data_IF_315422897072
#
_entry.id   IF_315422897072
#
_cell.length_a   1.000
_cell.length_b   1.000
_cell.length_c   1.000
_cell.angle_alpha   90.00
_cell.angle_beta   90.00
_cell.angle_gamma   90.00
#
_symmetry.space_group_name_H-M   'P 1'
#
loop_
_entity.id
_entity.type
_entity.pdbx_description
1 polymer ?
#
# COMPACT_ATOMS: atom_id res chain seq x y z
N UNK A 1 -27.13 42.06 81.28
CA UNK A 1 -27.90 42.42 79.78
C UNK A 1 -27.26 41.14 78.79
N UNK A 2 -28.57 40.14 78.73
CA UNK A 2 -28.31 38.77 78.21
C UNK A 2 -28.54 38.79 76.86
N UNK A 3 -27.60 37.97 75.68
CA UNK A 3 -27.72 37.79 74.57
C UNK A 3 -28.77 36.52 73.93
N UNK A 4 -29.65 36.60 73.50
CA UNK A 4 -30.40 35.74 72.90
C UNK A 4 -30.46 34.57 72.30
N UNK A 5 -30.96 33.39 73.02
CA UNK A 5 -30.46 32.01 71.98
C UNK A 5 -31.49 31.78 70.70
N UNK A 6 -31.14 31.96 69.72
CA UNK A 6 -32.11 31.34 68.51
C UNK A 6 -31.02 30.58 67.59
N UNK A 7 -30.88 28.52 67.77
CA UNK A 7 -30.99 28.21 66.39
C UNK A 7 -31.85 26.79 67.02
N UNK A 8 -32.68 26.72 66.50
CA UNK A 8 -33.55 25.61 66.44
C UNK A 8 -33.88 25.13 65.30
N UNK A 9 -33.18 24.39 64.28
CA UNK A 9 -33.53 23.52 63.06
C UNK A 9 -34.12 22.35 63.61
N UNK A 10 -35.32 22.81 62.95
CA UNK A 10 -36.19 21.15 63.13
C UNK A 10 -35.93 19.95 62.27
N UNK A 11 -35.64 18.64 62.96
CA UNK A 11 -35.38 17.70 62.72
C UNK A 11 -36.18 17.10 61.97
N UNK A 12 -35.02 16.35 60.71
CA UNK A 12 -36.04 15.66 59.80
C UNK A 12 -35.89 14.41 59.99
N UNK A 13 -37.43 14.14 60.20
CA UNK A 13 -37.50 12.41 59.86
C UNK A 13 -37.20 11.72 59.17
N UNK A 14 -36.22 9.97 59.48
CA UNK A 14 -36.22 9.77 59.18
C UNK A 14 -36.71 8.53 57.34
N UNK A 15 -36.59 9.02 56.10
CA UNK A 15 -37.08 8.25 55.33
C UNK A 15 -37.40 6.55 55.65
N UNK A 16 -38.29 6.23 55.53
CA UNK A 16 -38.95 4.52 55.43
C UNK A 16 -38.17 3.84 54.93
N UNK A 17 -37.61 3.15 54.90
CA UNK A 17 -36.86 2.06 53.72
C UNK A 17 -37.71 1.20 52.64
N UNK A 18 -37.42 1.58 51.76
CA UNK A 18 -38.48 1.00 50.44
C UNK A 18 -37.80 -0.32 50.37
N UNK A 19 -39.48 -1.23 50.00
CA UNK A 19 -38.55 -2.89 49.92
C UNK A 19 -37.93 -2.94 48.49
N UNK A 20 -36.67 -3.90 48.97
CA UNK A 20 -35.99 -4.49 47.98
C UNK A 20 -36.99 -6.07 47.44
N UNK A 21 -36.62 -6.02 45.93
CA UNK A 21 -37.08 -7.25 45.76
C UNK A 21 -38.62 -7.08 44.68
N UNK A 22 -38.57 -6.56 43.83
CA UNK A 22 -38.77 -6.48 42.18
C UNK A 22 -38.02 -7.25 41.62
N UNK A 23 -37.37 -8.38 41.15
CA UNK A 23 -36.56 -9.04 40.07
C UNK A 23 -37.06 -7.92 39.27
N UNK A 24 -35.83 -7.65 38.11
CA UNK A 24 -36.32 -7.10 36.92
C UNK A 24 -36.14 -8.13 36.00
N UNK A 25 -36.89 -8.64 35.31
CA UNK A 25 -36.90 -9.77 34.33
C UNK A 25 -35.55 -9.38 33.05
N UNK A 26 -34.51 -9.73 33.29
CA UNK A 26 -33.26 -9.88 32.73
C UNK A 26 -33.64 -9.60 30.97
N UNK A 27 -33.74 -8.92 30.19
CA UNK A 27 -33.53 -8.60 29.01
C UNK A 27 -32.46 -9.86 28.56
N UNK A 28 -32.72 -10.53 27.84
CA UNK A 28 -31.92 -11.54 27.16
C UNK A 28 -30.57 -10.65 25.94
N UNK A 29 -29.76 -10.84 26.81
CA UNK A 29 -28.13 -10.05 26.13
C UNK A 29 -28.19 -10.38 24.97
N UNK A 30 -28.65 -10.06 23.54
CA UNK A 30 -28.09 -10.49 22.17
C UNK A 30 -26.66 -11.15 22.23
N UNK A 31 -26.70 -12.40 21.99
CA UNK A 31 -25.49 -13.07 21.44
C UNK A 31 -24.59 -12.65 20.70
N UNK A 32 -23.89 -12.15 21.34
CA UNK A 32 -22.46 -11.49 20.27
C UNK A 32 -22.60 -12.60 18.60
N UNK A 33 -22.64 -11.80 17.97
CA UNK A 33 -22.24 -12.39 16.49
C UNK A 33 -21.36 -14.06 16.15
N UNK A 34 -21.65 -14.85 16.33
CA UNK A 34 -20.73 -16.02 16.04
C UNK A 34 -19.59 -15.53 14.77
N UNK A 35 -18.77 -15.97 15.44
CA UNK A 35 -17.64 -15.51 14.55
C UNK A 35 -17.80 -16.41 13.22
N UNK A 36 -17.44 -15.30 12.02
CA UNK A 36 -17.54 -15.95 10.62
C UNK A 36 -17.19 -17.92 10.56
N UNK A 37 -17.52 -18.93 10.68
CA UNK A 37 -16.92 -20.38 10.77
C UNK A 37 -15.90 -19.93 9.44
N UNK A 38 -14.91 -20.58 9.90
CA UNK A 38 -13.20 -20.36 9.07
C UNK A 38 -13.99 -21.33 7.88
N UNK A 39 -13.52 -21.12 6.74
CA UNK A 39 -13.86 -22.00 5.68
C UNK A 39 -12.79 -22.95 5.82
N UNK A 40 -12.79 -24.61 5.89
CA UNK A 40 -11.68 -25.11 6.17
C UNK A 40 -11.15 -25.71 4.71
N UNK A 41 -9.68 -25.97 4.92
CA UNK A 41 -8.71 -26.41 3.97
C UNK A 41 -8.93 -25.53 2.23
N UNK A 42 -10.92 -25.76 1.80
CA UNK A 42 -10.92 -25.63 0.25
C UNK A 42 -10.04 -23.92 -0.23
N UNK A 43 -9.41 -23.28 1.41
CA UNK A 43 -9.04 -21.71 0.99
C UNK A 43 -7.76 -21.47 0.62
N UNK A 44 -6.82 -22.44 0.96
CA UNK A 44 -5.60 -22.54 0.76
C UNK A 44 -5.71 -23.05 -1.00
N UNK A 45 -6.22 -23.81 -1.31
CA UNK A 45 -6.28 -24.34 -2.99
C UNK A 45 -6.76 -23.25 -3.66
N UNK A 46 -8.04 -22.17 -3.41
CA UNK A 46 -8.41 -21.37 -3.98
C UNK A 46 -7.23 -20.43 -3.94
N UNK A 47 -6.80 -19.60 -2.86
CA UNK A 47 -5.56 -18.54 -2.81
C UNK A 47 -4.73 -19.09 -3.82
N UNK A 48 -4.23 -20.48 -3.89
CA UNK A 48 -3.17 -21.43 -4.58
C UNK A 48 -3.74 -20.99 -6.48
N UNK A 49 -4.44 -21.36 -6.72
CA UNK A 49 -5.35 -21.35 -8.07
C UNK A 49 -5.16 -20.20 -8.51
N UNK A 50 -5.94 -18.85 -7.77
CA UNK A 50 -5.66 -17.73 -8.29
C UNK A 50 -4.85 -16.86 -8.33
N UNK A 51 -3.81 -16.69 -7.57
CA UNK A 51 -2.53 -16.49 -7.91
C UNK A 51 -1.73 -16.91 -9.08
N UNK A 52 -1.75 -18.53 -8.84
CA UNK A 52 -0.92 -18.86 -10.57
C UNK A 52 -1.90 -18.27 -11.70
N UNK A 53 -3.60 -18.05 -11.38
CA UNK A 53 -3.99 -17.35 -12.59
C UNK A 53 -3.58 -16.22 -12.73
N UNK A 54 -3.21 -15.77 -11.67
CA UNK A 54 -2.66 -14.00 -12.39
C UNK A 54 -1.24 -13.79 -12.95
N UNK A 55 -0.38 -14.80 -12.20
CA UNK A 55 0.90 -14.35 -12.40
C UNK A 55 1.16 -14.70 -13.65
N UNK A 56 0.55 -15.58 -15.25
CA UNK A 56 1.14 -15.55 -16.41
C UNK A 56 0.32 -14.07 -17.31
N UNK A 57 -0.98 -13.57 -16.95
CA UNK A 57 -1.32 -12.54 -17.53
C UNK A 57 -0.28 -11.24 -16.77
N UNK A 58 0.10 -10.83 -15.78
CA UNK A 58 1.07 -10.05 -15.33
C UNK A 58 2.20 -9.88 -16.27
N UNK A 59 3.03 -11.14 -15.84
CA UNK A 59 4.34 -11.59 -16.96
C UNK A 59 4.16 -10.97 -17.91
N UNK A 60 2.69 -11.60 -18.88
CA UNK A 60 2.68 -11.35 -20.34
C UNK A 60 2.49 -10.15 -20.64
N UNK A 61 1.61 -9.20 -19.80
CA UNK A 61 1.58 -7.41 -19.74
C UNK A 61 2.67 -6.93 -19.71
N UNK A 62 3.58 -7.12 -18.97
CA UNK A 62 5.13 -6.57 -18.49
C UNK A 62 5.90 -6.99 -19.64
N UNK A 63 5.93 -8.43 -20.31
CA UNK A 63 6.29 -8.43 -21.89
C UNK A 63 5.77 -7.65 -22.59
N UNK A 64 4.30 -7.76 -23.26
CA UNK A 64 4.63 -6.96 -23.91
C UNK A 64 4.32 -5.46 -23.73
N UNK A 65 4.30 -4.89 -23.16
CA UNK A 65 4.45 -3.20 -22.38
C UNK A 65 3.64 -2.86 -23.57
N UNK A 66 4.50 -1.45 -23.79
CA UNK A 66 2.94 -0.55 -24.61
C UNK A 66 2.42 0.27 -24.06
N UNK A 67 0.95 0.78 -24.73
CA UNK A 67 -0.25 0.84 -24.12
C UNK A 67 -1.04 0.04 -23.12
N UNK A 68 -0.80 -1.20 -23.37
CA UNK A 68 -1.52 -2.37 -22.88
C UNK A 68 -1.34 -2.38 -21.31
N UNK A 69 0.76 -2.44 -21.23
CA UNK A 69 1.18 -1.85 -19.69
C UNK A 69 0.34 -0.93 -18.96
N UNK A 70 0.74 0.24 -20.12
CA UNK A 70 -0.24 2.00 -19.26
C UNK A 70 -1.58 1.38 -18.70
N UNK A 71 -2.01 1.30 -20.09
CA UNK A 71 -3.51 0.77 -19.35
C UNK A 71 -4.20 0.21 -18.27
N UNK A 72 -3.11 -1.13 -18.48
CA UNK A 72 -3.52 -1.63 -16.81
C UNK A 72 -2.97 -1.21 -15.40
N UNK A 73 -1.49 -0.50 -15.56
CA UNK A 73 -1.59 0.43 -14.29
C UNK A 73 -2.25 1.56 -14.39
N UNK A 74 -3.26 1.95 -15.34
CA UNK A 74 -3.98 3.23 -14.83
C UNK A 74 -5.34 2.31 -13.73
N UNK A 75 -5.76 1.21 -14.81
CA UNK A 75 -6.82 0.14 -13.56
C UNK A 75 -6.25 0.25 -12.36
N UNK A 76 -5.02 -0.09 -12.30
CA UNK A 76 -4.60 -0.41 -10.48
C UNK A 76 -4.68 1.01 -9.33
N UNK A 77 -4.72 1.80 -10.52
CA UNK A 77 -4.30 2.90 -9.59
C UNK A 77 -5.64 3.65 -9.43
N UNK A 78 -6.59 3.46 -10.61
CA UNK A 78 -8.21 3.93 -10.26
C UNK A 78 -9.20 2.83 -9.12
N UNK A 79 -8.36 1.93 -9.07
CA UNK A 79 -8.97 0.79 -8.42
C UNK A 79 -8.56 1.39 -6.90
N UNK A 80 -7.06 1.39 -6.99
CA UNK A 80 -6.32 1.41 -5.74
C UNK A 80 -6.64 2.75 -4.57
N UNK A 81 -7.08 3.77 -5.95
CA UNK A 81 -7.23 4.95 -5.39
C UNK A 81 -8.81 5.40 -4.81
N UNK A 82 -9.95 4.16 -5.46
CA UNK A 82 -11.08 3.86 -4.80
C UNK A 82 -11.10 3.67 -3.77
N UNK A 83 -10.69 2.40 -3.53
CA UNK A 83 -10.27 1.58 -2.04
C UNK A 83 -9.97 2.25 -1.42
N UNK A 84 -8.42 3.17 -1.39
CA UNK A 84 -7.82 4.32 -0.54
C UNK A 84 -9.29 5.39 -0.17
N UNK A 85 -9.99 6.08 -1.27
CA UNK A 85 -10.96 6.84 -0.59
C UNK A 85 -12.01 6.30 0.30
N UNK A 86 -12.35 5.08 -0.14
CA UNK A 86 -13.42 3.98 0.75
C UNK A 86 -12.71 4.26 2.14
N UNK A 87 -11.53 3.69 2.60
CA UNK A 87 -11.21 4.18 3.71
C UNK A 87 -11.22 5.30 4.13
N UNK A 88 -11.26 6.40 4.18
CA UNK A 88 -11.08 8.03 4.29
C UNK A 88 -12.37 8.25 4.61
N UNK A 89 -12.94 7.83 3.54
CA UNK A 89 -14.51 8.25 3.52
C UNK A 89 -15.22 7.46 4.67
N UNK A 90 -14.94 6.35 5.55
CA UNK A 90 -15.19 5.42 6.23
C UNK A 90 -14.99 5.96 7.60
N UNK A 91 -14.20 7.19 7.76
CA UNK A 91 -13.66 7.87 9.15
C UNK A 91 -14.42 9.08 8.74
N UNK A 92 -15.46 9.47 7.84
CA UNK A 92 -16.53 10.57 7.75
C UNK A 92 -16.04 11.56 6.94
N UNK A 93 -14.78 11.28 6.71
CA UNK A 93 -14.28 12.40 5.28
C UNK A 93 -14.83 12.64 4.02
N UNK A 94 -14.14 13.16 3.45
CA UNK A 94 -15.76 13.45 1.83
C UNK A 94 -14.17 14.05 1.00
N UNK A 95 -12.90 13.26 0.33
CA UNK A 95 -12.34 13.59 -0.40
C UNK A 95 -12.97 13.53 -1.87
N UNK A 96 -12.54 14.66 -2.54
CA UNK A 96 -12.65 15.00 -3.96
C UNK A 96 -12.52 13.94 -5.23
N UNK A 97 -13.11 12.54 -5.11
CA UNK A 97 -13.24 11.59 -5.76
C UNK A 97 -12.88 11.79 -7.19
N UNK A 98 -13.71 12.55 -7.85
CA UNK A 98 -13.32 12.64 -9.05
C UNK A 98 -11.80 13.32 -9.46
N UNK A 99 -11.69 14.62 -8.88
CA UNK A 99 -10.47 15.44 -9.64
C UNK A 99 -9.44 14.43 -8.93
N UNK A 100 -9.28 13.79 -7.91
CA UNK A 100 -8.34 12.75 -7.40
C UNK A 100 -8.07 11.57 -8.48
N UNK A 101 -9.40 10.84 -8.75
CA UNK A 101 -8.96 10.01 -9.75
C UNK A 101 -8.29 10.30 -11.60
N UNK A 102 -8.83 11.36 -12.05
CA UNK A 102 -8.29 12.00 -12.81
C UNK A 102 -7.08 12.70 -13.08
N UNK A 103 -6.66 13.17 -11.68
CA UNK A 103 -5.18 13.34 -11.41
C UNK A 103 -3.77 12.44 -11.55
N UNK A 104 -4.68 11.21 -10.94
CA UNK A 104 -4.23 10.06 -10.47
C UNK A 104 -4.03 9.04 -11.18
N UNK A 105 -5.28 9.08 -12.59
CA UNK A 105 -5.08 8.15 -13.85
C UNK A 105 -4.11 9.30 -14.67
N UNK A 106 -3.98 10.19 -14.74
CA UNK A 106 -2.87 10.74 -15.80
C UNK A 106 -1.45 10.53 -15.42
N UNK A 107 -1.09 10.04 -14.38
CA UNK A 107 0.17 10.09 -14.04
C UNK A 107 1.30 8.93 -14.36
N UNK A 108 0.46 7.97 -14.51
CA UNK A 108 0.43 6.92 -15.19
C UNK A 108 1.40 7.03 -17.21
N UNK A 109 -0.14 8.22 -17.30
CA UNK A 109 0.47 8.70 -19.00
C UNK A 109 2.25 9.45 -19.09
N UNK A 110 1.97 10.61 -18.34
CA UNK A 110 2.86 11.35 -18.50
C UNK A 110 4.54 10.61 -18.03
N UNK A 111 3.93 9.86 -16.77
CA UNK A 111 5.19 8.64 -16.85
C UNK A 111 5.51 8.03 -18.37
N UNK A 112 4.79 7.68 -18.75
CA UNK A 112 4.85 6.94 -20.16
C UNK A 112 5.65 8.00 -21.18
N UNK A 113 5.21 9.29 -21.34
CA UNK A 113 6.27 10.37 -21.70
C UNK A 113 7.72 10.67 -21.37
N UNK A 114 7.52 10.07 -20.19
CA UNK A 114 9.10 10.34 -19.38
C UNK A 114 9.72 11.97 -19.11
N UNK A 115 8.21 12.58 -19.13
CA UNK A 115 8.23 14.20 -19.14
C UNK A 115 8.18 14.84 -17.52
N UNK A 116 9.36 14.93 -16.43
CA UNK A 116 8.87 15.14 -15.08
C UNK A 116 8.62 16.53 -14.62
N UNK A 117 9.02 17.33 -15.50
CA UNK A 117 8.46 18.54 -15.47
C UNK A 117 6.92 18.84 -15.68
N UNK A 118 6.08 17.93 -16.61
CA UNK A 118 4.81 17.78 -16.47
C UNK A 118 4.06 16.94 -15.26
N UNK A 119 4.95 16.19 -14.74
CA UNK A 119 4.35 15.73 -14.13
C UNK A 119 4.20 16.73 -12.82
N UNK A 120 6.00 17.44 -11.91
CA UNK A 120 5.56 18.44 -11.38
C UNK A 120 4.37 19.74 -11.80
N UNK A 121 4.04 19.69 -12.87
CA UNK A 121 2.99 20.63 -13.29
C UNK A 121 1.63 19.99 -12.78
N UNK A 122 1.44 18.78 -13.49
CA UNK A 122 0.33 17.92 -12.82
C UNK A 122 -0.38 17.91 -11.40
N UNK A 123 0.97 17.38 -10.30
CA UNK A 123 0.41 17.72 -9.23
C UNK A 123 0.33 19.31 -8.67
N UNK A 124 1.20 20.33 -9.02
CA UNK A 124 1.26 21.17 -8.38
C UNK A 124 -0.44 21.75 -8.86
N UNK A 125 -0.99 21.80 -10.59
CA UNK A 125 -2.28 22.06 -10.88
C UNK A 125 -3.16 20.98 -10.33
N UNK A 126 -3.13 19.93 -9.84
CA UNK A 126 -4.02 19.06 -9.08
C UNK A 126 -4.49 20.05 -7.72
N UNK A 127 -3.19 20.21 -6.87
CA UNK A 127 -3.32 21.03 -5.21
C UNK A 127 -3.86 21.85 -5.67
N UNK A 128 -3.43 23.28 -6.51
CA UNK A 128 -4.26 24.38 -7.03
C UNK A 128 -5.53 24.04 -6.86
N UNK A 129 -6.17 23.41 -7.83
CA UNK A 129 -7.94 22.96 -8.25
C UNK A 129 -8.50 22.93 -6.65
N UNK A 130 -7.65 21.61 -6.00
CA UNK A 130 -8.23 21.05 -4.86
C UNK A 130 -8.61 22.02 -3.87
N UNK A 131 -7.53 23.33 -4.03
CA UNK A 131 -7.60 24.56 -2.71
C UNK A 131 -8.85 25.17 -3.33
N UNK A 132 -8.50 25.85 -4.57
CA UNK A 132 -9.67 26.26 -5.17
C UNK A 132 -11.20 25.96 -5.09
N UNK A 133 -11.41 24.87 -5.22
CA UNK A 133 -12.77 23.37 -4.85
C UNK A 133 -13.13 23.59 -3.74
N UNK A 134 -12.31 23.83 -2.65
CA UNK A 134 -12.81 24.36 -1.26
C UNK A 134 -13.48 25.19 -1.02
N UNK A 135 -12.76 26.54 -1.72
CA UNK A 135 -13.37 27.70 -1.65
C UNK A 135 -15.13 28.12 -2.25
N UNK A 136 -15.41 26.82 -2.78
CA UNK A 136 -17.32 26.84 -3.32
C UNK A 136 -17.55 25.88 -2.33
N UNK A 137 -17.10 25.26 -1.40
CA UNK A 137 -17.43 24.45 -0.58
C UNK A 137 -18.01 25.43 1.27
N UNK A 138 -19.47 25.06 1.39
CA UNK A 138 -19.84 25.92 2.92
C UNK A 138 -19.36 25.11 4.26
N UNK A 139 -18.92 24.41 3.97
CA UNK A 139 -18.38 23.70 5.60
C UNK A 139 -16.41 23.82 5.13
N UNK A 140 -15.81 25.06 5.76
CA UNK A 140 -14.79 25.41 6.40
C UNK A 140 -13.28 23.90 6.86
N UNK A 141 -14.85 23.71 8.10
CA UNK A 141 -13.97 22.60 9.01
C UNK A 141 -12.76 21.53 8.70
N UNK A 142 -13.82 20.90 7.55
CA UNK A 142 -12.90 20.05 7.02
C UNK A 142 -12.03 20.25 5.51
N UNK A 143 -11.80 21.77 5.43
CA UNK A 143 -11.03 21.84 4.35
C UNK A 143 -10.11 21.50 3.85
N UNK A 144 -9.03 21.45 5.10
CA UNK A 144 -7.55 20.81 4.93
C UNK A 144 -7.42 19.51 4.92
N UNK A 145 -8.72 18.62 5.80
CA UNK A 145 -8.78 17.23 5.72
C UNK A 145 -8.91 16.93 4.36
N UNK A 146 -9.78 17.26 3.81
CA UNK A 146 -10.65 16.67 2.32
C UNK A 146 -9.37 17.15 1.35
N UNK A 147 -8.49 18.20 1.25
CA UNK A 147 -7.67 18.39 0.75
C UNK A 147 -6.15 17.48 0.68
N UNK A 148 -6.01 17.42 1.97
CA UNK A 148 -4.88 16.71 2.16
C UNK A 148 -4.67 15.05 2.17
N UNK A 149 -6.16 15.28 2.27
CA UNK A 149 -6.87 13.19 1.61
C UNK A 149 -6.99 12.67 0.38
N UNK A 150 -7.57 13.99 -0.20
CA UNK A 150 -7.51 13.63 -1.79
C UNK A 150 -5.69 13.58 -2.41
N UNK A 151 -5.17 14.32 -1.92
CA UNK A 151 -3.81 14.60 -2.58
C UNK A 151 -3.10 13.50 -2.27
N UNK A 152 -3.03 13.33 -0.85
CA UNK A 152 -2.36 12.05 -0.29
C UNK A 152 -2.76 10.88 -0.77
N UNK A 153 -3.95 10.63 -1.69
CA UNK A 153 -4.42 9.64 -2.21
C UNK A 153 -3.92 9.65 -3.77
N UNK A 154 -4.09 10.81 -4.31
CA UNK A 154 -3.14 10.89 -5.55
C UNK A 154 -1.39 10.68 -5.69
N UNK A 155 -0.74 11.36 -4.61
CA UNK A 155 0.73 10.21 -4.45
C UNK A 155 0.54 9.35 -3.81
N UNK A 156 0.00 8.58 -2.81
CA UNK A 156 0.36 7.71 -2.42
C UNK A 156 0.03 6.05 -3.14
N UNK A 157 -1.02 6.46 -4.14
CA UNK A 157 -1.77 5.34 -5.11
C UNK A 157 -1.12 5.74 -6.69
N UNK A 158 -1.32 7.28 -6.85
CA UNK A 158 -1.09 7.49 -8.49
C UNK A 158 0.22 7.69 -9.14
N UNK A 159 0.99 8.45 -8.19
CA UNK A 159 2.54 9.22 -8.12
C UNK A 159 3.35 7.58 -8.06
N UNK A 160 3.23 6.87 -6.63
CA UNK A 160 3.95 5.58 -6.76
C UNK A 160 3.91 4.66 -7.79
N UNK A 161 2.70 4.36 -7.76
CA UNK A 161 2.56 2.88 -8.98
C UNK A 161 2.35 3.56 -10.16
N UNK A 162 3.09 4.95 -10.78
CA UNK A 162 3.63 5.04 -11.81
C UNK A 162 4.93 5.13 -12.16
N UNK A 163 5.46 4.88 -11.09
CA UNK A 163 7.34 4.51 -11.35
C UNK A 163 6.94 3.10 -11.92
N UNK A 164 6.02 2.33 -11.55
CA UNK A 164 6.02 1.11 -12.50
C UNK A 164 6.01 1.23 -14.11
N UNK A 165 5.33 2.04 -14.58
CA UNK A 165 5.53 2.96 -16.26
C UNK A 165 7.32 3.04 -16.31
N UNK A 166 7.69 3.84 -15.25
CA UNK A 166 9.15 4.40 -15.24
C UNK A 166 10.21 3.27 -15.50
N UNK A 167 9.88 2.46 -14.56
CA UNK A 167 10.74 1.32 -14.44
C UNK A 167 10.85 0.60 -16.15
N UNK A 168 9.54 0.04 -16.27
CA UNK A 168 9.00 -0.87 -17.51
C UNK A 168 10.07 0.13 -18.97
N UNK A 169 9.80 1.38 -19.01
CA UNK A 169 10.58 2.23 -19.95
C UNK A 169 11.40 2.61 -19.46
N UNK A 170 12.49 2.33 -18.81
CA UNK A 170 13.87 3.17 -18.06
C UNK A 170 14.66 2.96 -19.42
N UNK A 171 14.62 2.11 -20.18
CA UNK A 171 15.39 2.33 -21.43
C UNK A 171 15.33 3.47 -22.15
N UNK A 172 14.91 4.15 -22.29
CA UNK A 172 14.31 5.30 -22.83
C UNK A 172 14.97 6.83 -21.82
N UNK A 173 14.72 6.62 -20.76
CA UNK A 173 15.10 7.41 -19.58
C UNK A 173 17.08 7.38 -19.73
N UNK A 174 17.35 5.99 -19.80
CA UNK A 174 19.07 5.86 -19.50
C UNK A 174 19.80 6.74 -20.73
N UNK A 175 19.47 6.14 -21.96
CA UNK A 175 19.34 6.42 -23.35
C UNK A 175 19.34 8.16 -22.98
N UNK A 176 18.14 9.20 -22.44
CA UNK A 176 18.35 10.25 -22.51
C UNK A 176 19.50 11.04 -22.31
N UNK A 177 19.97 10.28 -20.58
CA UNK A 177 20.77 10.92 -19.93
C UNK A 177 22.47 10.39 -19.75
N UNK A 178 22.14 9.24 -20.29
CA UNK A 178 24.03 8.72 -20.66
C UNK A 178 24.03 8.62 -22.48
N UNK A 179 23.23 8.50 -23.26
CA UNK A 179 23.60 8.88 -24.43
C UNK A 179 23.91 7.33 -25.24
N UNK A 180 23.79 6.21 -24.58
CA UNK A 180 23.97 5.06 -24.58
C UNK A 180 23.00 4.23 -24.98
N UNK A 181 22.56 3.19 -26.19
CA UNK A 181 21.73 2.19 -26.70
C UNK A 181 21.44 1.44 -25.47
N UNK A 182 20.40 1.14 -24.85
CA UNK A 182 19.91 -0.04 -24.36
C UNK A 182 18.83 -0.86 -24.59
N UNK A 183 18.90 -2.25 -24.74
CA UNK A 183 17.72 -3.24 -24.79
C UNK A 183 16.62 -2.34 -24.58
N UNK A 184 15.43 -2.71 -25.86
CA UNK A 184 14.02 -1.75 -25.28
C UNK A 184 13.44 -2.57 -24.02
N UNK A 185 14.01 -3.70 -24.33
CA UNK A 185 13.37 -5.00 -23.13
C UNK A 185 13.66 -4.86 -21.50
N UNK A 186 14.69 -4.40 -21.45
CA UNK A 186 15.62 -4.46 -20.38
C UNK A 186 14.58 -4.17 -19.10
N UNK A 187 13.52 -2.77 -19.72
CA UNK A 187 12.42 -2.54 -18.02
C UNK A 187 11.41 -3.88 -17.94
N UNK A 188 11.62 -4.47 -18.96
CA UNK A 188 10.98 -5.98 -18.92
C UNK A 188 11.55 -6.79 -17.26
N UNK A 189 12.63 -6.63 -17.44
CA UNK A 189 13.93 -7.95 -16.51
C UNK A 189 13.58 -7.04 -14.77
N UNK A 190 13.73 -5.60 -15.27
CA UNK A 190 13.42 -4.65 -13.96
C UNK A 190 12.48 -5.01 -12.77
N UNK A 191 11.71 -4.70 -14.13
CA UNK A 191 9.82 -4.67 -13.79
C UNK A 191 9.59 -6.67 -13.00
N UNK A 192 10.12 -7.43 -13.89
CA UNK A 192 9.85 -9.18 -13.01
C UNK A 192 10.59 -9.05 -11.73
N UNK A 193 12.32 -8.71 -11.90
CA UNK A 193 13.01 -8.72 -10.58
C UNK A 193 12.26 -7.83 -9.74
N UNK A 194 11.62 -6.61 -9.91
CA UNK A 194 11.13 -6.05 -8.34
C UNK A 194 9.76 -6.50 -7.93
N UNK A 195 8.95 -7.22 -8.95
CA UNK A 195 8.33 -7.56 -8.43
C UNK A 195 8.07 -9.34 -7.68
N UNK A 196 9.37 -9.83 -7.92
CA UNK A 196 9.77 -11.16 -7.56
C UNK A 196 10.69 -10.99 -6.09
N UNK A 197 11.55 -9.89 -5.93
CA UNK A 197 11.85 -9.45 -4.80
C UNK A 197 10.95 -9.17 -3.53
N UNK A 198 9.56 -8.32 -4.04
CA UNK A 198 8.21 -8.32 -3.33
C UNK A 198 7.79 -9.37 -2.63
N UNK A 199 7.49 -10.27 -4.13
CA UNK A 199 6.36 -11.18 -3.22
C UNK A 199 7.25 -12.38 -3.00
N UNK A 200 8.22 -12.64 -3.40
CA UNK A 200 9.53 -13.15 -2.49
C UNK A 200 9.61 -12.79 -1.01
N UNK A 201 9.69 -11.59 -0.63
CA UNK A 201 9.97 -10.89 0.99
C UNK A 201 8.53 -11.62 1.19
N UNK A 202 7.42 -11.73 1.20
CA UNK A 202 6.23 -11.74 1.77
C UNK A 202 5.80 -13.21 2.04
N UNK A 203 6.44 -14.05 0.77
CA UNK A 203 6.53 -15.73 0.98
C UNK A 203 7.94 -15.95 2.19
N UNK A 204 8.87 -15.35 2.14
CA UNK A 204 9.93 -15.46 3.16
C UNK A 204 9.57 -15.31 4.43
N UNK A 205 9.20 -13.89 4.41
CA UNK A 205 8.35 -12.85 5.55
C UNK A 205 7.45 -14.10 6.22
N UNK A 206 6.47 -15.22 5.80
CA UNK A 206 5.61 -15.72 6.65
C UNK A 206 6.31 -16.90 6.62
N UNK A 207 7.11 -17.78 5.77
CA UNK A 207 7.73 -19.00 6.47
C UNK A 207 9.07 -18.87 7.58
N UNK A 208 9.72 -17.81 7.49
CA UNK A 208 10.51 -17.53 8.45
C UNK A 208 9.27 -17.26 10.11
N UNK A 209 9.05 -16.40 9.68
CA UNK A 209 8.37 -15.91 10.81
C UNK A 209 7.17 -16.47 11.35
N UNK A 210 6.70 -17.47 10.46
CA UNK A 210 6.09 -18.74 11.10
C UNK A 210 6.43 -19.84 12.06
N UNK A 211 8.19 -19.99 11.41
CA UNK A 211 8.86 -21.11 12.11
C UNK A 211 9.81 -19.99 13.11
N UNK A 212 9.98 -18.50 13.22
CA UNK A 212 11.15 -18.66 14.09
C UNK A 212 11.05 -17.46 14.82
N UNK A 213 9.97 -17.01 14.29
CA UNK A 213 9.06 -15.60 15.31
C UNK A 213 8.80 -15.52 16.35
N UNK A 214 9.78 -14.43 16.92
CA UNK A 214 9.66 -14.36 18.89
C UNK A 214 8.93 -13.04 18.90
N UNK A 215 9.95 -12.46 18.44
CA UNK A 215 9.35 -10.50 18.40
C UNK A 215 8.38 -10.13 17.55
N UNK A 216 7.56 -9.16 18.31
CA UNK A 216 6.67 -8.88 17.94
C UNK A 216 7.37 -7.52 16.61
N UNK A 217 6.70 -7.28 15.31
CA UNK A 217 7.36 -6.44 14.55
C UNK A 217 6.58 -5.16 14.58
N UNK A 218 5.06 -5.09 14.47
CA UNK A 218 4.79 -3.74 14.88
C UNK A 218 2.95 -4.41 15.49
N UNK A 219 2.92 -4.85 16.98
CA UNK A 219 2.14 -4.90 17.53
C UNK A 219 0.25 -4.37 17.45
N UNK A 220 0.62 -3.13 17.52
CA UNK A 220 -0.66 -2.23 17.35
C UNK A 220 -1.18 -2.44 15.99
N UNK A 221 -0.29 -2.40 14.93
CA UNK A 221 -0.62 -2.22 13.56
C UNK A 221 -0.91 -3.54 12.95
N UNK A 222 -0.05 -4.67 13.05
CA UNK A 222 0.18 -5.79 12.65
C UNK A 222 0.71 -7.10 13.50
N UNK A 223 0.10 -7.77 14.10
CA UNK A 223 0.33 -8.36 15.42
C UNK A 223 0.83 -9.56 15.19
N UNK A 224 0.72 -10.19 13.85
CA UNK A 224 1.09 -11.37 13.12
C UNK A 224 2.55 -10.94 12.72
N UNK A 225 2.94 -10.01 12.39
CA UNK A 225 4.36 -10.20 11.83
C UNK A 225 5.07 -9.84 13.02
N UNK A 226 6.11 -10.58 12.81
CA UNK A 226 7.94 -10.63 13.49
C UNK A 226 8.80 -9.96 13.10
N UNK A 227 9.94 -9.45 13.57
CA UNK A 227 10.89 -9.10 13.18
C UNK A 227 12.16 -10.47 12.79
N UNK A 228 11.85 -11.47 13.06
CA UNK A 228 12.89 -12.42 12.35
C UNK A 228 12.22 -12.86 11.01
N UNK A 229 10.69 -12.66 11.11
CA UNK A 229 9.87 -12.62 9.74
C UNK A 229 10.68 -11.92 8.77
N UNK A 230 10.61 -10.57 8.95
CA UNK A 230 11.15 -9.55 8.48
C UNK A 230 12.54 -9.37 7.71
N UNK A 231 13.12 -9.81 8.74
CA UNK A 231 14.51 -10.40 8.41
C UNK A 231 14.08 -11.19 6.98
N UNK A 232 13.97 -12.86 7.51
CA UNK A 232 13.68 -13.58 6.41
C UNK A 232 13.38 -13.19 5.36
N UNK A 233 12.12 -12.61 5.42
CA UNK A 233 11.74 -11.83 3.88
C UNK A 233 12.91 -11.19 2.98
N UNK A 234 13.45 -9.95 3.80
CA UNK A 234 14.38 -9.10 3.35
C UNK A 234 15.61 -10.15 2.63
N UNK A 235 16.08 -11.16 3.37
CA UNK A 235 16.83 -12.17 2.67
C UNK A 235 16.77 -12.68 1.37
N UNK A 236 15.05 -13.34 1.80
CA UNK A 236 14.71 -14.00 0.62
C UNK A 236 14.32 -13.08 -0.64
N UNK A 237 14.18 -11.97 -0.49
CA UNK A 237 14.27 -11.08 -1.63
C UNK A 237 14.89 -10.89 -2.18
N UNK A 238 16.31 -10.82 -1.59
CA UNK A 238 17.69 -10.44 -2.22
C UNK A 238 17.86 -12.12 -2.61
N UNK A 239 18.05 -12.99 -2.21
CA UNK A 239 17.89 -14.09 -3.00
C UNK A 239 17.10 -14.40 -4.37
N UNK A 240 15.87 -14.32 -4.63
CA UNK A 240 14.94 -14.20 -5.41
C UNK A 240 15.40 -13.78 -6.18
N UNK A 241 15.92 -12.20 -6.29
CA UNK A 241 16.42 -11.12 -7.19
C UNK A 241 17.54 -11.98 -7.86
N UNK A 242 18.64 -12.56 -7.26
CA UNK A 242 19.75 -12.91 -7.55
C UNK A 242 19.47 -14.24 -8.67
N UNK A 243 18.02 -15.09 -8.17
CA UNK A 243 17.94 -16.09 -8.84
C UNK A 243 17.27 -15.65 -9.86
N UNK A 244 16.30 -14.43 -10.02
CA UNK A 244 15.69 -13.60 -11.11
C UNK A 244 16.73 -13.39 -12.11
N UNK A 245 17.95 -12.54 -11.92
CA UNK A 245 19.22 -12.49 -12.52
C UNK A 245 19.41 -13.68 -13.57
N UNK A 246 20.06 -14.57 -12.57
CA UNK A 246 20.00 -15.96 -13.11
C UNK A 246 19.55 -16.65 -14.30
N UNK A 247 18.34 -16.38 -14.04
CA UNK A 247 16.93 -16.90 -14.92
C UNK A 247 17.12 -15.89 -16.64
N UNK A 248 17.05 -14.74 -15.89
CA UNK A 248 16.92 -14.31 -17.42
C UNK A 248 18.65 -14.20 -17.93
N UNK A 249 19.60 -14.46 -17.50
CA UNK A 249 21.16 -14.45 -17.85
C UNK A 249 21.35 -15.82 -18.67
N UNK A 250 20.75 -16.75 -18.16
CA UNK A 250 20.91 -18.03 -19.30
C UNK A 250 19.19 -18.82 -19.54
N UNK A 251 18.38 -18.10 -19.58
CA UNK A 251 16.94 -18.51 -20.24
C UNK A 251 16.59 -17.74 -21.44
N UNK A 252 16.86 -16.34 -20.68
CA UNK A 252 16.12 -15.52 -21.65
C UNK A 252 17.02 -15.03 -22.67
N UNK A 253 16.97 -14.70 -24.12
CA UNK A 253 17.54 -13.82 -24.96
C UNK A 253 17.42 -12.63 -24.98
N UNK A 254 19.01 -12.23 -25.42
CA UNK A 254 19.19 -10.20 -25.85
C UNK A 254 19.87 -9.83 -24.09
N UNK A 255 20.77 -10.48 -23.56
CA UNK A 255 21.43 -10.14 -22.72
C UNK A 255 20.71 -8.97 -21.32
N UNK A 256 19.06 -9.02 -21.31
CA UNK A 256 18.61 -7.82 -20.48
C UNK A 256 19.25 -8.08 -19.09
N UNK A 257 19.71 -9.25 -18.48
CA UNK A 257 20.62 -9.12 -17.22
C UNK A 257 22.05 -8.64 -17.07
N UNK A 258 22.77 -8.32 -18.01
CA UNK A 258 24.32 -8.39 -17.87
C UNK A 258 24.38 -7.25 -17.59
N UNK A 259 24.15 -5.93 -17.62
CA UNK A 259 24.08 -4.76 -17.04
C UNK A 259 24.07 -4.58 -15.29
N UNK A 260 23.50 -5.12 -15.18
CA UNK A 260 23.17 -5.67 -13.30
C UNK A 260 24.60 -6.28 -12.67
N UNK A 261 25.50 -5.93 -11.83
CA UNK A 261 25.94 -6.63 -11.22
C UNK A 261 25.30 -7.91 -10.58
N UNK A 262 26.17 -8.90 -9.90
CA UNK A 262 25.28 -9.85 -9.07
C UNK A 262 25.13 -9.70 -8.01
N UNK A 263 26.34 -8.88 -6.92
CA UNK A 263 26.51 -8.30 -6.07
C UNK A 263 25.17 -7.05 -5.65
N UNK A 264 24.95 -5.83 -7.03
CA UNK A 264 23.97 -5.22 -6.99
C UNK A 264 22.68 -5.61 -6.72
N UNK A 265 22.04 -7.13 -7.92
CA UNK A 265 21.12 -7.92 -7.56
C UNK A 265 20.79 -7.94 -6.60
N UNK A 266 21.67 -8.54 -5.30
CA UNK A 266 21.60 -9.23 -4.47
C UNK A 266 20.94 -7.81 -3.37
N UNK A 267 21.92 -6.74 -3.28
CA UNK A 267 21.37 -6.08 -2.68
C UNK A 267 20.68 -5.34 -2.72
N UNK A 268 19.91 -4.75 -4.18
CA UNK A 268 18.28 -4.30 -4.55
C UNK A 268 17.38 -5.20 -4.58
N UNK A 269 17.41 -6.41 -4.50
CA UNK A 269 16.57 -7.38 -3.87
C UNK A 269 16.39 -7.18 -2.84
N UNK A 270 17.25 -7.08 -1.77
CA UNK A 270 17.46 -6.60 0.18
C UNK A 270 16.47 -5.32 0.23
N UNK A 271 17.32 -4.39 -0.93
CA UNK A 271 16.46 -3.05 -0.53
C UNK A 271 14.76 -3.43 -0.88
N UNK A 272 14.73 -3.67 -1.65
CA UNK A 272 12.77 -3.94 -2.67
C UNK A 272 12.53 -4.61 -1.48
N UNK A 273 12.99 -5.49 -0.81
CA UNK A 273 12.10 -6.56 -0.04
C UNK A 273 11.81 -5.32 1.91
N UNK A 274 13.08 -4.91 1.65
CA UNK A 274 12.74 -3.97 3.01
C UNK A 274 11.71 -2.56 2.79
N UNK A 275 11.87 -2.53 1.58
CA UNK A 275 10.79 -1.24 1.60
C UNK A 275 9.33 -1.84 1.46
N UNK A 276 9.23 -3.10 0.68
CA UNK A 276 7.84 -3.68 0.82
C UNK A 276 7.23 -3.89 2.11
N UNK A 277 8.16 -4.82 2.82
CA UNK A 277 7.71 -4.45 4.14
C UNK A 277 7.30 -3.24 4.81
N UNK A 278 7.60 -2.22 4.54
CA UNK A 278 7.59 -1.05 4.97
C UNK A 278 5.97 -0.70 4.34
N UNK A 279 6.19 -0.97 3.25
CA UNK A 279 4.82 -0.62 2.34
C UNK A 279 3.42 -1.63 2.78
N UNK A 280 3.24 -2.54 3.23
CA UNK A 280 2.42 -3.16 3.88
C UNK A 280 2.24 -2.75 5.11
N UNK A 281 3.40 -2.40 5.92
CA UNK A 281 3.18 -1.44 7.42
C UNK A 281 2.27 -0.90 7.04
N UNK A 282 2.95 0.58 6.27
CA UNK A 282 2.06 2.00 6.01
C UNK A 282 0.63 1.44 5.66
N UNK A 283 0.65 0.74 4.65
CA UNK A 283 -1.48 0.30 4.32
C UNK A 283 -1.89 -0.23 5.81
N UNK A 284 -1.37 -1.28 6.05
CA UNK A 284 -1.64 -2.21 7.81
C UNK A 284 -2.40 -0.57 8.76
N UNK A 285 -1.20 0.26 8.84
CA UNK A 285 -1.44 1.48 9.67
C UNK A 285 -2.93 2.91 9.07
N UNK A 286 -2.79 2.43 8.04
CA UNK A 286 -4.25 2.87 6.91
C UNK A 286 -5.43 2.23 7.38
N UNK A 287 -5.83 0.98 7.38
CA UNK A 287 -6.53 0.07 7.61
C UNK A 287 -7.39 0.37 8.83
N UNK A 288 -6.35 -0.11 9.99
CA UNK A 288 -6.29 0.37 11.56
C UNK A 288 -7.50 1.84 11.57
N UNK A 289 -6.45 2.87 11.05
CA UNK A 289 -6.67 3.96 11.38
C UNK A 289 -8.36 4.55 11.01
N UNK A 290 -8.53 3.56 9.21
CA UNK A 290 -10.40 3.50 9.69
C UNK A 290 -10.85 2.40 9.94
N UNK A 291 -10.51 1.87 11.19
CA UNK A 291 -11.78 0.90 12.00
C UNK A 291 -11.71 -0.08 10.79
N UNK A 292 -10.70 -0.51 9.53
CA UNK A 292 -10.72 -1.47 8.77
C UNK A 292 -9.81 -2.75 8.56
N UNK A 293 -10.09 -4.11 8.90
CA UNK A 293 -9.39 -4.92 8.34
C UNK A 293 -8.61 -4.81 7.16
N UNK A 294 -9.26 -5.15 5.54
CA UNK A 294 -9.03 -4.89 4.62
C UNK A 294 -9.78 -3.72 4.09
N UNK A 295 -8.47 -3.51 2.58
CA UNK A 295 -8.74 -1.55 1.83
C UNK A 295 -10.04 -2.17 1.17
N UNK A 296 -10.57 -3.27 0.83
CA UNK A 296 -11.68 -3.18 -0.30
C UNK A 296 -12.57 -4.49 -0.29
N UNK A 297 -12.95 -4.90 -1.07
CA UNK A 297 -14.01 -6.24 -1.47
C UNK A 297 -13.92 -6.49 -3.05
N UNK A 298 -13.07 -5.88 -3.55
CA UNK A 298 -13.19 -6.14 -5.42
C UNK A 298 -12.83 -7.15 -6.11
N UNK A 299 -11.88 -8.15 -5.28
CA UNK A 299 -11.47 -9.50 -5.57
C UNK A 299 -11.92 -10.44 -4.79
N UNK A 300 -12.91 -11.05 -4.99
CA UNK A 300 -13.73 -12.02 -4.33
C UNK A 300 -12.69 -13.14 -3.56
N UNK A 301 -12.84 -13.65 -2.15
CA UNK A 301 -11.95 -14.18 -1.50
C UNK A 301 -10.08 -13.75 -1.38
N UNK A 302 -9.93 -12.70 -2.09
CA UNK A 302 -8.73 -12.21 -1.93
C UNK A 302 -8.40 -10.66 -1.15
N UNK A 303 -9.36 -9.88 -1.55
CA UNK A 303 -9.35 -8.96 -0.61
C UNK A 303 -9.59 -7.71 -1.72
N UNK A 304 -9.00 -6.51 -1.31
CA UNK A 304 -8.86 -5.50 -2.00
C UNK A 304 -7.55 -5.10 -3.29
N UNK A 305 -7.93 -4.40 -4.37
CA UNK A 305 -6.30 -4.44 -4.81
C UNK A 305 -5.62 -3.63 -4.21
N UNK A 306 -5.68 -2.42 -3.23
CA UNK A 306 -4.49 -1.84 -2.68
C UNK A 306 -3.95 -3.08 -1.57
N UNK A 307 -4.86 -3.86 -0.94
CA UNK A 307 -3.85 -5.18 0.15
C UNK A 307 -3.13 -5.59 -1.42
N UNK A 308 -3.36 -6.06 -2.77
CA UNK A 308 -2.13 -6.36 -3.22
C UNK A 308 -1.15 -5.87 -4.26
N UNK A 309 -1.26 -4.40 -3.79
CA UNK A 309 -0.18 -3.32 -4.35
C UNK A 309 0.71 -2.68 -3.51
N UNK A 310 -0.10 -3.07 -1.63
CA UNK A 310 0.86 -2.30 -0.88
C UNK A 310 2.26 -2.40 -0.88
N UNK A 311 3.07 -3.86 -0.69
CA UNK A 311 4.38 -3.74 -1.02
C UNK A 311 5.13 -3.01 -2.15
N UNK A 312 4.32 -3.53 -3.24
CA UNK A 312 4.56 -2.45 -4.54
C UNK A 312 5.10 -1.23 -4.94
N UNK A 313 3.96 -0.50 -4.05
CA UNK A 313 3.92 1.14 -3.55
C UNK A 313 5.21 1.51 -3.48
N UNK A 314 5.74 1.13 -2.60
CA UNK A 314 7.24 1.79 -2.16
C UNK A 314 8.51 0.54 -2.88
N UNK A 315 8.38 -0.54 -3.12
CA UNK A 315 9.27 -1.15 -3.76
C UNK A 315 10.00 -0.45 -5.11
N UNK A 316 8.97 -0.21 -5.82
CA UNK A 316 8.99 -0.30 -7.23
C UNK A 316 9.42 0.95 -7.23
N UNK A 317 9.19 2.68 -6.83
CA UNK A 317 9.73 3.51 -6.41
C UNK A 317 11.47 3.44 -6.45
N UNK A 318 11.59 2.71 -5.44
CA UNK A 318 12.65 2.64 -5.16
C UNK A 318 13.81 1.96 -6.27
N UNK A 319 13.14 1.25 -6.64
CA UNK A 319 13.80 0.31 -7.96
C UNK A 319 14.37 1.34 -8.58
N UNK A 320 13.36 1.81 -9.10
CA UNK A 320 13.51 3.37 -10.20
C UNK A 320 14.53 4.21 -9.62
N UNK A 321 14.99 4.71 -8.52
CA UNK A 321 15.79 5.52 -8.16
C UNK A 321 17.05 4.78 -8.30
N UNK A 322 17.29 2.98 -7.57
CA UNK A 322 18.42 2.45 -7.30
C UNK A 322 19.17 2.23 -9.16
N UNK A 323 18.12 2.46 -9.99
CA UNK A 323 18.39 2.40 -11.26
C UNK A 323 19.37 3.21 -11.62
N UNK A 324 18.80 4.36 -11.50
CA UNK A 324 19.65 5.74 -11.39
C UNK A 324 20.41 5.65 -11.02
N UNK A 325 20.64 5.74 -9.56
CA UNK A 325 22.02 6.06 -9.21
C UNK A 325 22.78 4.65 -9.55
N UNK A 326 22.34 3.55 -9.98
CA UNK A 326 23.48 2.55 -10.28
C UNK A 326 24.04 3.04 -11.65
N UNK A 327 23.15 3.47 -12.56
CA UNK A 327 23.94 3.85 -14.02
C UNK A 327 24.59 4.71 -14.08
N UNK A 328 23.89 6.17 -13.09
CA UNK A 328 25.30 7.02 -12.25
C UNK A 328 26.37 6.79 -12.32
N UNK A 329 26.79 5.42 -11.31
CA UNK A 329 27.83 5.46 -10.40
C UNK A 329 28.60 4.72 -11.91
N UNK A 330 28.23 3.89 -12.77
CA UNK A 330 28.71 3.42 -13.61
C UNK A 330 28.99 4.12 -14.78
N UNK A 331 28.66 5.21 -14.99
CA UNK A 331 29.07 6.50 -16.22
C UNK A 331 29.77 7.78 -15.64
N UNK A 332 29.32 8.22 -14.61
CA UNK A 332 30.30 9.47 -14.14
C UNK A 332 30.96 9.32 -13.41
N UNK A 333 32.16 8.14 -13.91
CA UNK A 333 33.52 8.09 -14.18
C UNK A 333 34.31 8.06 -15.63
#
# INVERSE_FOLDING_TARGET
MEPADRDRSPAVPPLAAAPTDAAHPQRPTPRAPEPPKRPAMGNLALRLITSGLLIPPVIWVCYVGGWLFVAVIIAFVLFGLNEFYGLISAKGATPHRLLGNIAAGLLPLIAYIGDASLANSALTATLLTLMILQLTKQEIREAIASVSETFFGVIYVGWLLSYAVSVRFISGELERRYGLIFEPQIGFFYMIFCLVAVVGSDAGAYFVGRKYGRRKLAPLISPNKSVEGALGGVLAGGVLAVLTKLFFTWFVPGDLARDLGWGAAFVFGMAIAAFGVLGDLIESVLKRDAARKDAGTLLPGVGGVLDRIDSALLGIPLMYYLLLAYYWMLHAG
#
